data_IF_627964851541
#
_entry.id   IF_627964851541
#
_cell.length_a   1.000
_cell.length_b   1.000
_cell.length_c   1.000
_cell.angle_alpha   90.00
_cell.angle_beta   90.00
_cell.angle_gamma   90.00
#
_symmetry.space_group_name_H-M   'P 1'
#
loop_
_entity.id
_entity.type
_entity.pdbx_description
1 polymer ?
#
# COMPACT_ATOMS: atom_id res chain seq x y z
N UNK A 1 9.80 -4.42 -3.90
CA UNK A 1 9.62 -3.28 -2.20
C UNK A 1 8.42 -3.78 -1.81
N UNK A 2 7.54 -4.64 -2.02
CA UNK A 2 6.65 -5.15 -1.48
C UNK A 2 6.44 -6.41 -0.52
N UNK A 3 7.76 -6.71 -0.92
CA UNK A 3 8.32 -8.60 -0.14
C UNK A 3 8.94 -8.36 1.41
N UNK A 4 9.68 -7.26 1.54
CA UNK A 4 10.34 -7.02 2.84
C UNK A 4 8.91 -6.62 3.85
N UNK A 5 8.11 -6.04 3.63
CA UNK A 5 7.22 -5.36 4.57
C UNK A 5 6.54 -6.94 5.87
N UNK A 6 6.50 -8.31 5.22
CA UNK A 6 5.72 -9.15 5.97
C UNK A 6 6.82 -9.80 6.50
N UNK A 7 8.38 -9.79 6.62
CA UNK A 7 9.29 -10.37 7.13
C UNK A 7 9.77 -9.54 8.22
N UNK A 8 9.01 -8.46 8.18
CA UNK A 8 9.71 -7.49 9.02
C UNK A 8 8.75 -7.67 10.84
N UNK A 9 7.61 -7.88 10.32
CA UNK A 9 6.63 -8.15 11.59
C UNK A 9 6.85 -9.57 11.95
N UNK A 10 6.96 -10.66 10.83
CA UNK A 10 6.92 -12.32 11.01
C UNK A 10 8.09 -12.47 12.07
N UNK A 11 9.38 -12.23 11.80
CA UNK A 11 10.79 -12.24 12.40
C UNK A 11 10.25 -12.14 13.89
N UNK A 12 9.88 -10.75 14.07
CA UNK A 12 9.02 -10.88 16.04
C UNK A 12 8.19 -11.63 16.18
N UNK A 13 7.37 -11.71 15.15
CA UNK A 13 6.12 -12.71 15.75
C UNK A 13 6.58 -14.27 16.15
N UNK A 14 7.16 -14.93 15.29
CA UNK A 14 7.76 -16.19 14.80
C UNK A 14 8.89 -16.39 16.31
N UNK A 15 9.12 -15.81 16.75
CA UNK A 15 10.16 -15.78 17.68
C UNK A 15 9.59 -16.37 19.20
N UNK A 16 8.01 -16.03 19.02
CA UNK A 16 7.13 -15.66 20.09
C UNK A 16 6.16 -16.75 20.24
N UNK A 17 5.76 -17.30 19.12
CA UNK A 17 4.46 -18.19 18.93
C UNK A 17 4.27 -20.05 19.18
N UNK A 18 5.61 -20.29 20.16
CA UNK A 18 5.35 -21.84 20.65
C UNK A 18 5.01 -22.15 21.73
N UNK A 19 3.35 -22.25 21.49
CA UNK A 19 2.34 -22.25 22.54
C UNK A 19 1.12 -22.51 22.55
N UNK A 20 1.06 -23.91 22.02
CA UNK A 20 -0.60 -24.74 22.41
C UNK A 20 -1.94 -24.75 21.56
N UNK A 21 -2.36 -26.11 20.51
CA UNK A 21 -3.11 -26.29 20.32
C UNK A 21 -4.80 -26.39 20.79
N UNK A 22 -5.71 -26.12 20.39
CA UNK A 22 -7.21 -27.05 20.68
C UNK A 22 -8.01 -27.16 19.61
N UNK A 23 -8.43 -28.17 19.46
CA UNK A 23 -9.74 -28.58 18.46
C UNK A 23 -10.95 -29.05 18.41
N UNK A 24 -11.85 -28.75 18.01
CA UNK A 24 -13.25 -29.04 16.92
C UNK A 24 -14.28 -29.61 18.33
N UNK A 25 -15.60 -29.64 17.93
CA UNK A 25 -16.15 -30.18 16.61
C UNK A 25 -17.94 -29.47 16.29
N UNK A 26 -18.26 -28.95 14.82
CA UNK A 26 -19.58 -29.14 14.82
C UNK A 26 -19.66 -29.36 13.17
N UNK A 27 -20.78 -30.43 12.74
CA UNK A 27 -21.77 -30.75 11.78
C UNK A 27 -20.51 -30.65 10.24
N UNK A 28 -20.00 -31.27 9.13
CA UNK A 28 -18.97 -31.46 8.39
C UNK A 28 -19.78 -30.42 7.26
N UNK A 29 -19.39 -29.44 7.81
CA UNK A 29 -19.86 -28.38 5.88
C UNK A 29 -18.30 -28.48 5.41
N UNK A 30 -18.00 -28.81 4.39
CA UNK A 30 -16.83 -28.56 4.05
C UNK A 30 -16.26 -26.88 4.52
N UNK A 31 -15.14 -27.18 4.71
CA UNK A 31 -14.27 -26.45 5.72
C UNK A 31 -13.36 -26.22 4.39
N UNK A 32 -13.93 -24.78 3.65
CA UNK A 32 -13.00 -24.30 2.61
C UNK A 32 -11.63 -23.90 3.28
N UNK A 33 -10.69 -23.91 3.14
CA UNK A 33 -9.20 -23.12 3.17
C UNK A 33 -8.81 -22.43 2.59
N UNK A 34 -7.86 -21.23 2.81
CA UNK A 34 -7.03 -20.37 2.16
C UNK A 34 -7.03 -20.92 0.57
N UNK A 35 -6.28 -21.70 0.69
CA UNK A 35 -5.87 -22.47 -0.52
C UNK A 35 -7.07 -22.76 -1.58
N UNK A 36 -8.03 -23.56 -0.87
CA UNK A 36 -9.53 -23.95 -1.73
C UNK A 36 -10.54 -22.72 -2.35
N UNK A 37 -9.90 -21.67 -1.93
CA UNK A 37 -11.04 -20.25 -1.98
C UNK A 37 -9.78 -19.80 -3.03
N UNK A 38 -8.65 -19.60 -3.11
CA UNK A 38 -7.65 -19.11 -4.15
C UNK A 38 -8.26 -20.32 -5.58
N UNK A 39 -7.92 -21.23 -5.07
CA UNK A 39 -7.85 -22.29 -6.26
C UNK A 39 -9.51 -22.11 -7.10
N UNK A 40 -10.20 -21.84 -6.38
CA UNK A 40 -12.30 -21.83 -7.01
C UNK A 40 -12.38 -20.75 -7.61
N UNK A 41 -11.64 -19.19 -7.43
CA UNK A 41 -11.86 -18.19 -7.89
C UNK A 41 -10.98 -18.43 -9.23
N UNK A 42 -10.06 -18.96 -9.39
CA UNK A 42 -9.13 -19.56 -10.25
C UNK A 42 -9.79 -20.36 -11.49
N UNK A 43 -10.39 -21.53 -11.28
CA UNK A 43 -10.78 -22.16 -11.15
C UNK A 43 -12.24 -21.63 -12.13
N UNK A 44 -13.01 -20.43 -11.70
CA UNK A 44 -14.12 -19.39 -12.49
C UNK A 44 -13.00 -18.70 -13.12
N UNK A 45 -12.27 -18.08 -12.43
CA UNK A 45 -11.40 -17.47 -13.97
C UNK A 45 -11.00 -17.33 -15.19
N UNK A 46 -10.42 -19.19 -14.69
CA UNK A 46 -9.97 -19.59 -16.24
C UNK A 46 -11.14 -20.54 -17.28
N UNK A 47 -12.60 -20.98 -16.62
CA UNK A 47 -13.77 -21.23 -17.01
C UNK A 47 -14.09 -20.41 -18.13
N UNK A 48 -14.37 -19.10 -16.97
CA UNK A 48 -14.86 -17.84 -18.06
C UNK A 48 -13.74 -17.35 -19.16
N UNK A 49 -12.61 -17.09 -19.08
CA UNK A 49 -11.45 -17.17 -19.86
C UNK A 49 -11.96 -18.26 -21.52
N UNK A 50 -11.78 -19.49 -21.23
CA UNK A 50 -12.11 -20.01 -22.28
C UNK A 50 -13.29 -20.70 -22.63
N UNK A 51 -14.51 -20.50 -22.08
CA UNK A 51 -15.68 -20.23 -22.89
C UNK A 51 -15.82 -19.13 -23.64
N UNK A 52 -15.16 -17.66 -23.28
CA UNK A 52 -14.55 -16.41 -24.20
C UNK A 52 -14.26 -16.56 -25.28
N UNK A 53 -12.81 -17.99 -25.17
CA UNK A 53 -12.33 -17.76 -26.28
C UNK A 53 -12.67 -18.68 -27.59
N UNK A 54 -11.89 -18.66 -29.04
CA UNK A 54 -12.49 -19.41 -30.09
C UNK A 54 -12.06 -20.87 -30.19
N UNK A 55 -11.63 -21.39 -28.86
CA UNK A 55 -11.61 -22.86 -28.42
C UNK A 55 -12.53 -23.21 -27.29
N UNK A 56 -13.64 -23.03 -27.09
CA UNK A 56 -14.88 -23.19 -26.36
C UNK A 56 -14.66 -25.07 -26.17
N UNK A 57 -14.28 -25.17 -24.85
CA UNK A 57 -14.92 -26.28 -24.44
C UNK A 57 -15.77 -27.26 -24.66
N UNK A 58 -16.26 -27.90 -25.45
CA UNK A 58 -16.97 -28.93 -25.49
C UNK A 58 -16.83 -30.32 -25.39
N UNK A 59 -18.42 -31.06 -25.07
CA UNK A 59 -18.83 -31.71 -24.97
C UNK A 59 -18.90 -33.29 -26.04
N UNK A 60 -18.45 -34.79 -25.36
CA UNK A 60 -18.31 -35.77 -26.48
C UNK A 60 -19.87 -35.93 -27.44
N UNK A 61 -20.71 -34.94 -27.59
CA UNK A 61 -21.88 -34.54 -27.95
C UNK A 61 -21.64 -33.46 -29.02
N UNK A 62 -20.22 -32.88 -28.63
CA UNK A 62 -19.93 -31.25 -29.92
C UNK A 62 -20.40 -30.36 -28.90
N UNK A 63 -21.60 -30.56 -28.36
CA UNK A 63 -21.97 -28.88 -27.52
C UNK A 63 -21.16 -28.09 -26.70
N UNK A 64 -21.31 -26.90 -26.54
CA UNK A 64 -20.22 -26.18 -25.57
C UNK A 64 -20.55 -26.34 -24.21
N UNK A 65 -19.32 -26.46 -23.27
CA UNK A 65 -19.91 -26.58 -22.23
C UNK A 65 -19.87 -25.03 -21.57
N UNK A 66 -20.83 -24.71 -20.59
CA UNK A 66 -20.69 -23.89 -19.69
C UNK A 66 -20.13 -23.76 -18.93
N UNK A 67 -19.87 -22.58 -18.49
CA UNK A 67 -18.21 -22.35 -17.48
C UNK A 67 -18.84 -22.70 -16.14
N UNK A 68 -20.05 -23.08 -15.79
CA UNK A 68 -19.85 -23.66 -14.39
C UNK A 68 -19.59 -25.14 -14.59
N UNK A 69 -19.73 -25.57 -16.07
CA UNK A 69 -19.69 -27.62 -15.77
C UNK A 69 -17.74 -27.04 -16.51
N UNK A 70 -17.23 -26.30 -17.15
CA UNK A 70 -15.72 -26.17 -17.47
C UNK A 70 -15.03 -25.97 -15.47
N UNK A 71 -15.53 -25.18 -14.96
CA UNK A 71 -15.06 -24.43 -13.53
C UNK A 71 -15.16 -25.83 -12.82
N UNK A 72 -16.41 -26.70 -12.51
CA UNK A 72 -16.13 -27.92 -12.16
C UNK A 72 -15.17 -28.72 -12.29
N UNK A 73 -14.56 -29.31 -13.87
CA UNK A 73 -13.58 -30.03 -13.97
C UNK A 73 -12.14 -29.32 -13.73
N UNK A 74 -12.12 -27.82 -13.98
CA UNK A 74 -10.79 -27.27 -13.75
C UNK A 74 -10.41 -27.86 -11.65
N UNK A 75 -11.79 -27.63 -11.22
CA UNK A 75 -11.89 -27.69 -9.57
C UNK A 75 -11.09 -29.42 -9.49
N UNK A 76 -11.69 -30.66 -10.29
CA UNK A 76 -11.60 -31.28 -10.18
C UNK A 76 -10.06 -32.23 -10.28
N UNK A 77 -9.64 -31.45 -11.60
CA UNK A 77 -8.23 -31.60 -12.29
C UNK A 77 -7.44 -31.06 -11.30
N UNK A 78 -7.62 -30.27 -10.36
CA UNK A 78 -6.56 -29.61 -8.93
C UNK A 78 -6.53 -30.52 -7.99
N UNK A 79 -7.69 -31.59 -8.26
CA UNK A 79 -7.12 -33.05 -6.85
C UNK A 79 -8.27 -32.67 -5.93
N UNK A 80 -9.39 -31.69 -6.26
CA UNK A 80 -10.42 -31.93 -4.99
C UNK A 80 -11.81 -32.40 -5.51
N UNK A 81 -11.60 -33.26 -6.38
CA UNK A 81 -12.69 -34.07 -6.78
C UNK A 81 -12.96 -35.34 -5.55
N UNK A 82 -12.66 -35.47 -4.51
CA UNK A 82 -12.99 -36.49 -3.46
C UNK A 82 -13.94 -35.51 -2.70
N UNK A 83 -14.01 -33.96 -2.88
CA UNK A 83 -14.75 -33.44 -1.83
C UNK A 83 -16.37 -33.10 -2.48
N UNK A 84 -16.69 -33.73 -3.88
CA UNK A 84 -17.89 -34.11 -4.25
C UNK A 84 -18.84 -33.25 -4.09
N UNK A 85 -18.39 -31.67 -4.65
CA UNK A 85 -18.99 -30.17 -4.79
C UNK A 85 -19.93 -30.58 -6.03
N UNK A 86 -20.91 -29.57 -6.41
CA UNK A 86 -21.42 -29.37 -7.64
C UNK A 86 -21.34 -27.82 -8.18
N UNK A 87 -21.20 -28.16 -9.28
CA UNK A 87 -20.44 -26.89 -9.93
C UNK A 87 -21.31 -25.58 -9.41
N UNK A 88 -22.53 -25.83 -9.28
CA UNK A 88 -23.17 -24.97 -8.14
C UNK A 88 -22.72 -24.32 -6.94
N UNK A 89 -22.40 -25.47 -6.05
CA UNK A 89 -21.81 -25.37 -4.99
C UNK A 89 -19.93 -24.30 -4.78
N UNK A 90 -19.43 -24.47 -5.91
CA UNK A 90 -18.09 -23.92 -6.34
C UNK A 90 -18.66 -22.24 -7.16
N UNK A 91 -19.69 -22.43 -7.69
CA UNK A 91 -20.48 -21.07 -8.39
C UNK A 91 -20.73 -20.26 -6.99
N UNK A 92 -21.38 -20.41 -6.17
CA UNK A 92 -21.66 -19.83 -4.92
C UNK A 92 -20.74 -19.66 -4.05
N UNK A 93 -19.81 -20.21 -3.70
CA UNK A 93 -18.53 -20.02 -2.85
C UNK A 93 -17.64 -18.69 -3.68
N UNK A 94 -17.48 -19.24 -4.87
CA UNK A 94 -16.73 -17.75 -5.32
C UNK A 94 -17.53 -16.90 -5.88
N UNK A 95 -18.93 -17.21 -6.09
CA UNK A 95 -19.32 -15.32 -5.82
C UNK A 95 -19.92 -14.86 -3.85
N UNK A 96 -19.46 -15.44 -3.42
CA UNK A 96 -19.65 -15.34 -2.39
C UNK A 96 -18.34 -14.49 -1.68
N UNK A 97 -17.01 -15.19 -2.25
CA UNK A 97 -15.80 -15.03 -1.86
C UNK A 97 -15.67 -13.27 -2.58
N UNK A 98 -16.29 -12.98 -4.11
CA UNK A 98 -15.98 -12.21 -4.46
C UNK A 98 -16.99 -11.07 -4.16
N UNK A 99 -17.98 -11.05 -3.64
CA UNK A 99 -18.92 -10.35 -2.95
C UNK A 99 -18.57 -9.63 -1.71
N UNK A 100 -17.86 -10.56 -0.85
CA UNK A 100 -17.11 -10.53 0.73
C UNK A 100 -15.76 -9.59 0.22
N UNK A 101 -14.77 -9.73 -0.97
CA UNK A 101 -13.63 -9.17 -1.57
C UNK A 101 -14.78 -7.58 -1.75
N UNK A 102 -15.20 -7.51 -2.50
CA UNK A 102 -15.54 -6.12 -2.80
C UNK A 102 -16.34 -5.23 -1.66
N UNK A 103 -16.60 -5.96 -1.09
CA UNK A 103 -17.17 -4.99 0.49
C UNK A 103 -16.40 -4.63 1.24
N UNK A 104 -15.10 -5.49 1.60
CA UNK A 104 -13.95 -5.46 2.54
C UNK A 104 -13.43 -4.40 1.00
N UNK A 105 -12.46 -4.25 -0.11
CA UNK A 105 -12.40 -3.11 -0.95
C UNK A 105 -12.77 -1.86 -0.44
N UNK A 106 -14.18 -1.93 -1.21
CA UNK A 106 -15.00 -0.54 -0.18
C UNK A 106 -15.05 0.11 0.67
N UNK A 107 -15.01 -0.91 2.02
CA UNK A 107 -14.39 -0.40 3.40
C UNK A 107 -12.90 0.30 3.64
N UNK A 108 -11.89 -0.78 2.92
CA UNK A 108 -10.74 -0.04 2.35
C UNK A 108 -10.52 1.40 2.20
N UNK A 109 -11.51 1.57 0.97
CA UNK A 109 -11.58 2.80 0.42
C UNK A 109 -12.53 4.19 0.62
N UNK A 110 -11.67 4.87 2.20
CA UNK A 110 -13.26 5.55 2.46
C UNK A 110 -13.23 7.15 2.01
N UNK A 111 -14.60 7.46 2.02
CA UNK A 111 -14.76 9.13 1.79
C UNK A 111 -14.00 9.64 2.28
N UNK A 112 -13.44 11.01 2.07
CA UNK A 112 -12.99 12.26 2.46
C UNK A 112 -13.16 12.24 3.79
N UNK A 113 -12.76 12.53 4.65
CA UNK A 113 -12.08 13.28 5.82
C UNK A 113 -12.37 14.12 6.12
N UNK A 114 -12.93 14.99 7.03
CA UNK A 114 -12.86 16.82 6.96
C UNK A 114 -11.29 16.71 7.80
N UNK A 115 -10.97 17.99 7.45
CA UNK A 115 -9.48 19.04 7.56
C UNK A 115 -10.16 19.06 9.50
N UNK A 116 -8.82 18.78 10.16
CA UNK A 116 -9.33 19.69 11.74
C UNK A 116 -7.99 20.67 11.68
N UNK A 117 -7.93 22.38 12.21
CA UNK A 117 -7.42 23.07 12.49
C UNK A 117 -6.06 22.59 12.66
N UNK A 118 -6.01 21.87 13.88
CA UNK A 118 -4.92 21.60 14.38
C UNK A 118 -3.72 20.22 14.22
N UNK A 119 -4.82 20.13 12.84
CA UNK A 119 -3.63 18.88 11.67
C UNK A 119 -3.03 19.57 10.87
N UNK A 120 -3.34 21.01 11.07
CA UNK A 120 -2.59 21.87 9.91
C UNK A 120 -1.17 22.35 9.94
N UNK A 121 -0.51 22.78 9.52
CA UNK A 121 0.58 23.53 9.41
C UNK A 121 0.54 24.39 8.87
N UNK A 122 0.89 25.95 9.44
CA UNK A 122 0.76 26.85 8.97
C UNK A 122 2.19 27.96 8.50
N UNK A 123 3.60 26.84 8.34
CA UNK A 123 5.20 27.77 8.11
C UNK A 123 5.00 28.06 7.17
N UNK A 124 6.17 28.89 7.13
CA UNK A 124 6.57 29.72 5.49
C UNK A 124 6.54 28.04 4.38
N UNK A 125 5.99 28.62 3.01
CA UNK A 125 5.73 27.72 1.96
C UNK A 125 6.94 28.65 1.16
N UNK A 126 8.69 27.63 1.35
CA UNK A 126 9.18 28.11 0.96
C UNK A 126 9.33 27.82 -0.83
N UNK A 127 9.89 28.53 -1.76
CA UNK A 127 9.93 28.57 -2.96
C UNK A 127 10.74 27.68 -3.54
N UNK A 128 10.64 26.38 -4.49
CA UNK A 128 11.07 26.08 -5.45
C UNK A 128 11.68 26.33 -6.00
N UNK A 129 13.02 25.92 -6.82
CA UNK A 129 13.81 26.73 -8.10
C UNK A 129 13.35 25.60 -8.88
N UNK A 130 12.84 26.10 -10.00
CA UNK A 130 12.52 25.35 -11.05
C UNK A 130 13.95 23.73 -11.93
N UNK A 131 14.88 24.55 -11.33
CA UNK A 131 16.26 24.07 -11.92
C UNK A 131 16.59 23.14 -11.35
N UNK A 132 15.97 22.54 -9.72
CA UNK A 132 16.16 21.53 -9.40
C UNK A 132 15.31 20.34 -10.13
N UNK A 133 14.56 20.65 -10.88
CA UNK A 133 13.89 19.17 -11.82
C UNK A 133 14.55 19.73 -13.13
N UNK A 134 16.23 20.12 -13.30
CA UNK A 134 16.41 20.18 -14.54
C UNK A 134 17.23 18.80 -15.13
N UNK A 135 17.67 18.39 -14.10
CA UNK A 135 18.08 16.45 -13.51
C UNK A 135 16.85 15.73 -14.47
N UNK A 136 16.01 15.94 -14.72
CA UNK A 136 14.93 14.70 -14.74
C UNK A 136 14.88 14.97 -16.54
N UNK A 137 15.47 14.26 -17.51
CA UNK A 137 15.88 14.40 -18.49
C UNK A 137 15.51 12.78 -18.77
N UNK A 138 15.95 12.90 -20.91
CA UNK A 138 15.54 11.57 -21.28
C UNK A 138 16.18 10.35 -20.94
N UNK A 139 17.37 10.50 -20.41
CA UNK A 139 18.24 9.56 -19.93
C UNK A 139 17.69 9.16 -18.84
N UNK A 140 17.60 10.22 -17.58
CA UNK A 140 16.56 9.43 -16.22
C UNK A 140 15.80 8.52 -16.45
N UNK A 141 14.80 9.05 -17.43
CA UNK A 141 13.51 8.52 -17.77
C UNK A 141 14.02 7.10 -18.53
N UNK A 142 14.46 6.87 -19.12
CA UNK A 142 15.59 5.55 -19.85
C UNK A 142 15.53 4.66 -18.38
N UNK A 143 16.44 5.18 -17.91
CA UNK A 143 16.82 4.55 -17.05
C UNK A 143 16.26 4.10 -15.89
N UNK A 144 15.07 4.83 -15.42
CA UNK A 144 13.92 4.66 -14.73
C UNK A 144 12.58 3.32 -15.50
N UNK A 145 12.83 3.55 -16.82
CA UNK A 145 12.28 2.56 -17.69
C UNK A 145 12.69 0.96 -17.70
N UNK A 146 13.40 1.27 -17.67
CA UNK A 146 14.88 -0.15 -17.25
C UNK A 146 14.96 -0.54 -16.01
N UNK A 147 14.76 0.10 -14.42
CA UNK A 147 14.39 -0.15 -13.23
C UNK A 147 13.08 -0.49 -12.65
N UNK A 148 12.26 -0.13 -13.96
CA UNK A 148 10.59 -0.17 -13.83
C UNK A 148 10.22 -2.12 -14.13
N UNK A 149 9.30 -2.52 -12.76
CA UNK A 149 9.17 -4.21 -12.94
C UNK A 149 7.37 -3.95 -12.32
N UNK A 150 6.55 -5.11 -12.86
CA UNK A 150 5.84 -5.08 -12.26
C UNK A 150 4.86 -4.93 -13.40
N UNK A 151 3.40 -5.43 -13.39
CA UNK A 151 2.41 -5.32 -14.28
C UNK A 151 1.89 -4.13 -14.98
N UNK A 152 1.38 -4.40 -15.78
CA UNK A 152 0.37 -3.02 -16.39
C UNK A 152 -0.72 -2.47 -15.22
N UNK A 153 -1.60 -0.97 -15.55
CA UNK A 153 -2.43 -0.59 -15.06
C UNK A 153 -3.38 -0.56 -15.89
N UNK A 154 -4.47 0.21 -15.79
CA UNK A 154 -5.45 -0.04 -16.56
C UNK A 154 -5.41 0.22 -18.17
N UNK A 155 -4.30 0.58 -19.09
CA UNK A 155 -3.97 0.25 -20.43
C UNK A 155 -3.53 -0.99 -20.66
N UNK A 156 -3.25 -1.53 -19.70
CA UNK A 156 -2.50 -3.25 -20.06
C UNK A 156 -1.28 -3.62 -20.41
N UNK A 157 -0.58 -2.27 -20.35
CA UNK A 157 1.02 -2.64 -20.96
C UNK A 157 1.89 -2.25 -19.42
N UNK A 158 2.50 -3.09 -19.70
CA UNK A 158 3.32 -3.61 -18.34
C UNK A 158 4.36 -2.97 -18.97
N UNK A 159 5.25 -3.71 -17.49
CA UNK A 159 6.64 -2.49 -17.01
C UNK A 159 7.64 -3.14 -18.89
N UNK A 160 7.70 -4.34 -18.77
CA UNK A 160 8.48 -4.99 -19.83
C UNK A 160 8.44 -4.07 -21.29
N UNK A 161 6.91 -3.89 -21.40
CA UNK A 161 5.94 -3.33 -22.76
C UNK A 161 7.49 -1.82 -23.02
N UNK A 162 6.72 -1.09 -21.76
CA UNK A 162 7.17 0.16 -21.71
C UNK A 162 8.65 0.07 -21.41
N UNK A 163 9.37 -1.05 -21.11
CA UNK A 163 10.97 -1.28 -21.43
C UNK A 163 11.45 -0.73 -22.97
N UNK A 164 10.74 -1.89 -23.70
CA UNK A 164 11.01 -2.43 -25.36
C UNK A 164 10.79 -0.53 -25.54
N UNK A 165 9.36 -0.15 -25.32
CA UNK A 165 8.83 1.27 -26.49
C UNK A 165 9.88 2.33 -25.87
N UNK A 166 10.42 2.30 -24.67
CA UNK A 166 11.49 3.59 -24.33
C UNK A 166 13.01 3.46 -24.91
N UNK A 167 13.37 1.84 -25.15
CA UNK A 167 14.86 1.40 -24.58
C UNK A 167 15.69 0.88 -25.78
N UNK A 168 14.48 0.93 -26.83
CA UNK A 168 14.85 -0.49 -27.81
C UNK A 168 15.24 0.37 -29.26
N UNK A 169 16.25 0.53 -29.54
CA UNK A 169 16.82 1.06 -30.73
C UNK A 169 16.46 0.55 -32.31
N UNK A 170 15.37 -0.51 -32.16
CA UNK A 170 14.76 -0.71 -33.43
C UNK A 170 13.56 0.45 -33.68
N UNK A 171 13.61 1.70 -32.67
CA UNK A 171 12.89 2.70 -32.77
C UNK A 171 13.17 4.05 -33.05
N UNK A 172 14.70 3.75 -33.59
CA UNK A 172 15.79 5.03 -33.45
C UNK A 172 15.29 5.95 -32.74
N UNK A 173 15.28 7.48 -33.31
CA UNK A 173 14.74 8.54 -32.74
C UNK A 173 13.59 8.46 -31.82
N UNK A 174 12.60 8.10 -32.36
CA UNK A 174 11.37 8.06 -31.29
C UNK A 174 11.07 7.69 -29.89
N UNK A 175 12.15 6.42 -29.41
CA UNK A 175 12.39 5.67 -28.25
C UNK A 175 12.89 7.20 -27.37
N UNK A 176 13.68 8.19 -28.16
CA UNK A 176 14.79 9.16 -27.37
C UNK A 176 13.30 10.12 -26.86
N UNK A 177 12.68 10.98 -28.32
CA UNK A 177 11.63 11.57 -28.48
C UNK A 177 10.48 11.31 -27.40
N UNK A 178 10.22 10.07 -26.71
CA UNK A 178 9.05 9.69 -25.97
C UNK A 178 9.50 9.85 -25.03
N UNK A 179 11.08 9.79 -24.48
CA UNK A 179 11.93 10.21 -23.28
C UNK A 179 11.73 11.47 -22.69
N UNK A 180 12.28 11.97 -23.82
CA UNK A 180 12.27 13.79 -23.54
C UNK A 180 10.88 14.15 -23.16
N UNK A 181 9.50 13.70 -23.71
CA UNK A 181 8.26 14.30 -23.90
C UNK A 181 7.79 13.61 -22.03
N UNK A 182 8.37 12.38 -22.19
CA UNK A 182 8.34 12.15 -20.65
C UNK A 182 8.73 13.09 -19.45
N UNK A 183 10.40 13.23 -19.90
CA UNK A 183 11.18 14.16 -18.89
C UNK A 183 10.24 15.40 -18.65
N UNK A 184 9.62 15.61 -19.76
CA UNK A 184 9.06 17.42 -19.78
C UNK A 184 7.76 17.38 -19.12
N UNK A 185 6.76 16.51 -19.35
CA UNK A 185 5.65 15.97 -18.89
C UNK A 185 5.86 15.75 -17.12
N UNK A 186 6.60 14.94 -16.88
CA UNK A 186 6.87 14.81 -15.34
C UNK A 186 7.92 16.50 -14.51
N UNK A 187 8.33 17.02 -15.71
CA UNK A 187 9.07 18.48 -14.86
C UNK A 187 7.73 19.40 -14.33
N UNK A 188 6.61 19.46 -16.00
CA UNK A 188 5.48 20.56 -15.83
C UNK A 188 4.65 19.81 -14.28
N UNK A 189 4.48 18.72 -14.09
CA UNK A 189 4.05 18.29 -13.26
C UNK A 189 4.69 18.40 -11.38
N UNK A 190 5.68 18.97 -11.55
CA UNK A 190 6.35 19.45 -9.98
C UNK A 190 6.32 21.05 -10.30
N UNK A 191 6.43 21.52 -11.58
CA UNK A 191 6.64 22.80 -11.13
C UNK A 191 5.19 24.09 -11.63
N UNK A 192 4.12 23.09 -11.95
CA UNK A 192 2.90 23.83 -12.35
C UNK A 192 1.53 23.01 -11.55
N UNK A 193 0.71 23.61 -11.22
CA UNK A 193 -0.31 22.87 -11.04
C UNK A 193 -1.72 22.66 -12.65
N UNK A 194 -1.79 21.47 -13.01
CA UNK A 194 -2.17 20.83 -14.24
C UNK A 194 -3.40 20.36 -13.89
N UNK A 195 -4.40 20.89 -14.47
CA UNK A 195 -6.02 20.49 -14.83
C UNK A 195 -5.90 19.05 -14.29
N UNK A 196 -6.76 18.44 -13.24
CA UNK A 196 -7.13 17.42 -12.86
C UNK A 196 -7.87 16.40 -13.96
N UNK A 197 -8.71 17.25 -15.18
CA UNK A 197 -9.36 16.20 -16.05
C UNK A 197 -8.18 15.34 -16.85
N UNK A 198 -7.40 16.41 -17.66
CA UNK A 198 -6.05 16.11 -18.08
C UNK A 198 -4.93 14.79 -17.35
N UNK A 199 -5.18 14.74 -15.97
CA UNK A 199 -4.36 13.47 -15.42
C UNK A 199 -5.17 12.67 -15.05
N UNK A 200 -6.84 12.50 -14.97
CA UNK A 200 -7.18 11.33 -14.88
C UNK A 200 -6.90 9.95 -15.53
N UNK A 201 -6.64 9.65 -16.44
CA UNK A 201 -5.97 8.24 -17.04
C UNK A 201 -4.72 7.91 -16.62
N UNK A 202 -3.56 8.81 -16.33
CA UNK A 202 -2.31 8.51 -15.93
C UNK A 202 -2.15 8.70 -14.12
N UNK A 203 -3.32 8.68 -14.15
CA UNK A 203 -3.80 8.61 -12.39
C UNK A 203 -4.42 7.47 -12.15
N UNK A 204 -4.99 6.42 -13.00
CA UNK A 204 -6.26 5.76 -12.74
C UNK A 204 -5.54 4.72 -12.16
N UNK A 205 -5.92 3.33 -11.60
CA UNK A 205 -5.43 2.56 -11.16
C UNK A 205 -5.84 1.17 -11.76
N UNK A 206 -5.36 -0.05 -11.46
CA UNK A 206 -6.50 -1.23 -11.87
C UNK A 206 -6.37 -1.67 -10.35
N UNK A 207 -7.19 -1.74 -9.49
CA UNK A 207 -7.56 -2.10 -7.77
C UNK A 207 -7.51 -3.78 -8.09
N UNK A 208 -6.57 -4.28 -7.26
CA UNK A 208 -6.07 -6.02 -7.05
C UNK A 208 -6.41 -6.23 -5.31
N UNK A 209 -7.50 -6.90 -5.33
CA UNK A 209 -7.51 -7.40 -4.07
C UNK A 209 -6.70 -8.57 -3.89
N UNK A 210 -5.33 -8.43 -3.23
CA UNK A 210 -4.43 -9.39 -2.84
C UNK A 210 -4.89 -9.90 -1.22
N UNK A 211 -4.79 -11.33 -1.16
CA UNK A 211 -5.18 -11.80 -0.27
C UNK A 211 -3.78 -11.89 1.00
N UNK A 212 -4.57 -11.73 2.01
CA UNK A 212 -3.51 -10.93 3.48
C UNK A 212 -4.08 -12.13 4.12
N UNK A 213 -4.39 -13.18 3.89
CA UNK A 213 -4.91 -14.45 4.88
C UNK A 213 -6.07 -14.18 5.72
N UNK A 214 -6.37 -15.05 6.14
CA UNK A 214 -7.54 -15.63 7.07
C UNK A 214 -9.14 -14.58 6.11
N UNK A 215 -8.90 -14.56 4.95
CA UNK A 215 -10.14 -14.24 4.43
C UNK A 215 -10.09 -12.66 4.04
N UNK A 216 -8.92 -11.92 4.49
CA UNK A 216 -8.91 -10.32 5.09
C UNK A 216 -7.93 -10.43 3.38
N UNK A 217 -8.33 -8.87 2.57
CA UNK A 217 -7.45 -8.64 1.65
C UNK A 217 -7.16 -6.96 1.80
N UNK A 218 -5.90 -6.91 0.92
CA UNK A 218 -4.59 -5.77 0.81
C UNK A 218 -5.32 -5.29 -0.23
N UNK A 219 -5.25 -3.85 -0.02
CA UNK A 219 -5.94 -3.59 -1.69
C UNK A 219 -4.34 -2.90 -2.19
N UNK A 220 -4.21 -3.54 -3.87
CA UNK A 220 -3.24 -2.84 -4.55
C UNK A 220 -3.97 -2.00 -6.07
N UNK A 221 -3.15 -0.66 -5.27
CA UNK A 221 -3.50 0.12 -6.97
C UNK A 221 -2.24 0.00 -7.48
N UNK A 222 -2.49 -0.75 -8.83
CA UNK A 222 -1.62 -0.87 -9.85
C UNK A 222 -2.02 0.03 -10.99
N UNK A 223 -0.83 1.60 -10.93
CA UNK A 223 -1.19 2.38 -11.42
C UNK A 223 -0.40 2.05 -12.49
N UNK A 224 -0.24 3.33 -13.46
CA UNK A 224 0.47 3.31 -15.01
C UNK A 224 1.94 3.17 -14.97
N UNK A 225 2.40 2.10 -15.77
CA UNK A 225 3.87 2.12 -15.97
C UNK A 225 4.12 3.08 -15.99
N UNK A 226 4.07 4.25 -16.93
CA UNK A 226 4.22 5.64 -17.16
C UNK A 226 4.38 6.28 -15.94
N UNK A 227 3.39 6.54 -15.63
CA UNK A 227 3.09 7.38 -14.00
C UNK A 227 4.07 6.89 -13.06
N UNK A 228 4.32 5.47 -12.83
CA UNK A 228 5.72 5.05 -11.93
C UNK A 228 6.94 5.32 -12.55
N UNK A 229 6.86 5.50 -13.77
CA UNK A 229 7.99 5.90 -14.67
C UNK A 229 8.74 7.59 -14.05
N UNK A 230 7.84 8.36 -14.12
CA UNK A 230 7.70 9.62 -13.72
C UNK A 230 7.89 9.63 -12.25
N UNK A 231 7.11 8.79 -11.57
CA UNK A 231 7.07 9.09 -9.73
C UNK A 231 8.28 8.72 -9.11
N UNK A 232 9.54 7.68 -10.16
CA UNK A 232 10.73 7.45 -9.90
C UNK A 232 11.57 7.83 -10.23
N UNK A 233 11.42 8.73 -11.61
CA UNK A 233 12.47 10.21 -11.93
C UNK A 233 12.08 11.11 -10.65
N UNK A 234 11.02 11.78 -10.50
CA UNK A 234 10.75 12.69 -8.96
C UNK A 234 11.35 12.29 -7.82
N UNK A 235 10.98 11.08 -7.14
CA UNK A 235 11.77 10.03 -6.12
C UNK A 235 13.40 10.24 -6.04
N UNK A 236 13.93 9.90 -7.05
CA UNK A 236 15.31 10.14 -7.67
C UNK A 236 16.35 11.78 -7.05
N UNK A 237 15.16 12.98 -7.72
CA UNK A 237 15.22 14.00 -7.37
C UNK A 237 15.15 14.61 -6.16
N UNK A 238 14.20 14.47 -5.94
CA UNK A 238 13.95 14.69 -4.46
C UNK A 238 14.18 14.29 -2.99
N UNK A 239 15.04 12.78 -3.45
CA UNK A 239 15.32 11.68 -1.93
C UNK A 239 15.91 12.37 -1.03
N UNK A 240 17.19 12.95 -0.83
CA UNK A 240 17.75 14.27 0.05
C UNK A 240 16.68 14.59 0.70
N UNK A 241 15.57 16.16 0.22
CA UNK A 241 14.66 16.34 0.67
C UNK A 241 13.65 15.59 1.34
N UNK A 242 13.03 14.13 0.73
CA UNK A 242 12.09 13.37 1.68
C UNK A 242 12.55 13.08 2.75
N UNK A 243 14.12 12.85 2.28
CA UNK A 243 14.94 11.77 3.53
C UNK A 243 15.18 13.39 5.19
N UNK A 244 15.34 14.15 4.56
CA UNK A 244 15.24 15.37 5.88
C UNK A 244 14.14 15.69 6.25
N UNK A 245 12.92 15.85 5.29
CA UNK A 245 12.09 16.07 5.65
C UNK A 245 11.10 15.04 6.53
N UNK A 246 11.69 13.78 6.90
CA UNK A 246 11.48 12.80 7.31
C UNK A 246 11.91 12.35 8.74
N UNK A 247 13.08 13.14 9.24
CA UNK A 247 13.94 12.95 10.05
C UNK A 247 14.18 11.69 10.47
N UNK A 248 14.48 11.33 11.72
CA UNK A 248 15.37 10.17 12.05
C UNK A 248 14.32 9.28 12.61
N UNK A 249 13.19 9.72 13.39
CA UNK A 249 12.16 9.45 13.57
C UNK A 249 11.36 8.08 12.53
N UNK A 250 11.21 8.86 11.52
CA UNK A 250 10.59 7.88 10.15
C UNK A 250 11.13 7.49 8.87
N UNK A 251 11.58 6.07 9.48
CA UNK A 251 12.84 5.40 8.66
C UNK A 251 12.62 4.55 7.70
N UNK A 252 10.80 4.78 7.57
CA UNK A 252 10.17 4.01 6.08
C UNK A 252 11.19 5.30 4.55
N UNK A 253 11.38 6.33 4.84
CA UNK A 253 11.52 7.57 3.55
C UNK A 253 12.93 7.31 2.65
N UNK A 254 13.21 6.22 3.08
CA UNK A 254 14.83 5.60 2.37
C UNK A 254 16.16 5.92 3.39
N UNK A 255 16.33 6.06 4.12
CA UNK A 255 17.25 5.94 5.40
C UNK A 255 18.26 5.00 5.14
N UNK A 256 19.26 5.23 5.23
CA UNK A 256 20.22 3.60 4.55
C UNK A 256 20.03 3.18 6.03
N UNK A 257 20.12 1.60 5.91
CA UNK A 257 19.63 0.93 7.05
C UNK A 257 18.74 1.39 8.28
N UNK A 258 17.78 2.41 8.11
CA UNK A 258 16.96 2.70 8.37
C UNK A 258 16.38 1.54 9.75
N UNK A 259 15.55 0.43 9.23
CA UNK A 259 14.63 -0.47 10.11
C UNK A 259 16.15 -1.14 11.02
N UNK A 260 16.87 -1.26 10.64
CA UNK A 260 17.96 -1.72 11.22
C UNK A 260 18.09 -0.86 12.67
N UNK A 261 18.63 0.17 12.40
CA UNK A 261 18.84 1.67 13.46
C UNK A 261 17.75 1.76 14.36
N UNK A 262 16.36 1.47 13.82
CA UNK A 262 15.39 1.64 14.62
C UNK A 262 15.14 0.52 15.54
N UNK A 263 15.27 -0.76 15.14
CA UNK A 263 15.26 -2.00 16.16
C UNK A 263 16.57 -1.83 17.04
N UNK A 264 17.84 -1.31 16.93
CA UNK A 264 18.76 -1.46 17.85
C UNK A 264 18.56 0.01 18.56
N UNK A 265 17.93 1.11 17.78
CA UNK A 265 18.19 2.30 19.12
C UNK A 265 16.37 1.59 20.15
N UNK A 266 15.47 1.03 19.70
CA UNK A 266 14.52 0.63 20.78
C UNK A 266 14.79 -0.53 21.22
N UNK A 267 15.61 -1.36 21.24
CA UNK A 267 16.83 -2.54 22.22
C UNK A 267 16.95 -1.96 23.37
N UNK A 268 18.15 -1.10 22.89
CA UNK A 268 18.74 -0.03 23.79
C UNK A 268 18.17 0.86 24.95
N UNK A 269 17.04 1.05 24.44
CA UNK A 269 16.20 1.94 25.02
C UNK A 269 15.11 1.04 25.80
N UNK A 270 15.44 0.05 25.54
CA UNK A 270 14.08 -1.14 26.29
C UNK A 270 15.63 -1.48 27.51
N UNK A 271 16.23 -1.78 27.14
CA UNK A 271 17.30 -2.19 28.02
C UNK A 271 17.91 -1.66 29.17
N UNK A 272 17.87 0.13 28.81
CA UNK A 272 17.53 1.31 29.97
C UNK A 272 17.01 0.92 31.35
N UNK A 273 17.21 1.20 32.58
CA UNK A 273 16.77 0.72 33.95
C UNK A 273 15.60 1.70 33.68
N UNK A 274 14.83 3.01 33.28
CA UNK A 274 14.39 3.77 33.35
C UNK A 274 13.21 3.56 32.46
N UNK A 275 13.17 2.24 31.43
CA UNK A 275 12.46 1.78 30.88
C UNK A 275 11.58 0.64 31.22
N UNK A 276 10.67 0.92 31.32
CA UNK A 276 9.52 -0.36 31.78
C UNK A 276 8.84 -1.08 30.87
N UNK A 277 8.42 -0.83 29.73
CA UNK A 277 7.65 -0.87 28.36
C UNK A 277 8.04 -0.47 27.50
N UNK A 278 7.74 -1.86 26.39
CA UNK A 278 7.62 -1.14 25.10
C UNK A 278 6.27 -1.45 24.15
N UNK A 279 5.35 -0.70 23.86
CA UNK A 279 4.26 -0.92 23.29
C UNK A 279 4.54 -0.43 21.81
N UNK A 280 4.18 -1.87 21.11
CA UNK A 280 3.87 -1.85 19.60
C UNK A 280 2.38 -1.14 19.13
N UNK A 281 2.89 -0.73 18.21
CA UNK A 281 1.46 -0.27 17.72
C UNK A 281 0.65 -0.27 16.30
N UNK A 282 -0.07 -1.41 16.34
CA UNK A 282 -0.53 -1.47 14.47
C UNK A 282 -2.25 -1.17 14.27
N UNK A 283 -1.90 0.17 13.26
CA UNK A 283 -2.66 1.11 12.49
C UNK A 283 -3.73 0.54 11.51
N UNK A 284 -4.67 0.82 11.58
CA UNK A 284 -6.09 0.48 10.94
C UNK A 284 -5.84 1.05 9.39
N UNK A 285 -5.89 0.28 8.44
CA UNK A 285 -6.23 0.52 7.08
C UNK A 285 -5.11 1.88 6.64
N UNK A 286 -3.71 1.65 7.03
CA UNK A 286 -2.71 2.12 6.87
C UNK A 286 -2.71 2.95 5.05
N UNK A 287 -2.10 3.96 4.87
CA UNK A 287 -2.03 4.59 3.68
C UNK A 287 -3.27 5.17 3.04
N UNK A 288 -4.74 3.91 3.06
CA UNK A 288 -5.33 4.31 2.92
C UNK A 288 -6.57 5.21 3.48
N UNK A 289 -6.49 5.39 4.67
CA UNK A 289 -6.93 5.94 5.70
C UNK A 289 -5.88 7.45 5.90
N UNK A 290 -4.84 8.04 5.55
CA UNK A 290 -4.21 8.99 5.50
C UNK A 290 -5.36 10.13 5.46
N UNK A 291 -5.36 10.99 5.68
CA UNK A 291 -5.78 12.38 6.20
C UNK A 291 -5.48 13.04 4.47
N UNK A 292 -6.22 13.14 3.97
CA UNK A 292 -5.43 13.50 2.22
C UNK A 292 -5.38 15.05 2.12
N UNK A 293 -6.70 15.65 2.51
CA UNK A 293 -6.29 17.11 2.62
C UNK A 293 -5.21 17.76 3.69
N UNK A 294 -5.22 17.11 4.53
CA UNK A 294 -4.03 17.74 5.60
C UNK A 294 -2.76 16.87 5.48
N UNK A 295 -2.32 16.13 4.59
CA UNK A 295 -1.51 15.77 3.69
C UNK A 295 -1.07 16.49 2.52
N UNK A 296 -1.68 17.20 1.45
CA UNK A 296 -1.51 17.89 0.93
C UNK A 296 -1.38 19.19 1.21
N UNK A 297 -2.18 19.88 1.94
CA UNK A 297 -1.80 21.11 2.80
C UNK A 297 -0.46 20.72 3.23
N UNK A 298 -0.13 20.10 4.10
CA UNK A 298 1.16 20.30 4.78
C UNK A 298 2.16 20.13 4.43
N UNK A 299 2.02 19.17 3.05
CA UNK A 299 3.47 19.01 2.46
C UNK A 299 3.97 20.03 2.06
N UNK A 300 3.24 21.02 1.72
CA UNK A 300 4.23 22.20 1.50
C UNK A 300 4.86 22.96 2.32
N UNK A 301 4.52 22.62 3.69
CA UNK A 301 5.60 22.93 4.36
C UNK A 301 6.61 22.36 4.94
N UNK A 302 6.44 20.82 4.78
CA UNK A 302 7.13 20.23 5.54
C UNK A 302 8.25 19.66 4.01
N UNK A 303 7.45 19.40 2.89
CA UNK A 303 8.76 18.97 1.71
C UNK A 303 8.11 19.66 0.42
N UNK A 304 8.07 21.13 0.44
CA UNK A 304 8.69 21.58 -0.78
C UNK A 304 8.63 20.90 -2.10
N UNK A 305 9.52 20.79 -2.53
CA UNK A 305 10.14 19.82 -3.06
C UNK A 305 9.04 19.15 -4.08
N UNK A 306 8.39 18.16 -3.34
CA UNK A 306 7.18 17.49 -4.01
C UNK A 306 6.06 18.02 -4.06
N UNK A 307 5.77 18.73 -3.02
CA UNK A 307 4.44 19.52 -2.80
C UNK A 307 3.65 19.39 -4.32
N UNK A 308 3.55 20.04 -5.05
CA UNK A 308 3.09 20.11 -6.78
C UNK A 308 2.79 18.97 -6.99
N UNK A 309 3.90 17.88 -7.05
CA UNK A 309 3.89 16.95 -7.56
C UNK A 309 2.72 16.08 -7.10
N UNK A 310 2.80 16.11 -5.80
CA UNK A 310 1.76 15.42 -4.86
C UNK A 310 0.26 16.15 -4.93
N UNK A 311 0.06 16.97 -4.97
CA UNK A 311 -1.21 17.77 -4.92
C UNK A 311 -2.06 17.18 -6.78
N UNK A 312 -1.05 17.34 -7.93
CA UNK A 312 -1.66 17.06 -8.76
C UNK A 312 -1.75 15.46 -9.09
N UNK A 313 -1.18 14.46 -8.31
CA UNK A 313 -1.27 13.25 -7.85
C UNK A 313 -2.62 12.77 -7.02
N UNK A 314 -2.88 13.55 -6.71
CA UNK A 314 -3.81 13.05 -5.26
C UNK A 314 -5.16 14.41 -5.32
N UNK A 315 -5.15 15.37 -5.49
CA UNK A 315 -6.16 16.56 -5.06
C UNK A 315 -7.25 15.85 -5.95
N UNK A 316 -7.31 15.22 -6.54
CA UNK A 316 -8.68 14.74 -6.52
C UNK A 316 -8.92 13.15 -6.81
N UNK A 317 -10.00 12.65 -6.25
CA UNK A 317 -10.09 10.93 -6.34
C UNK A 317 -9.75 9.74 -7.84
N UNK A 318 -8.76 9.30 -7.75
CA UNK A 318 -8.73 8.50 -8.46
C UNK A 318 -9.17 7.23 -8.98
N UNK A 319 -9.84 7.00 -10.03
CA UNK A 319 -10.51 5.97 -10.21
C UNK A 319 -9.64 4.32 -10.34
N UNK A 320 -10.27 3.53 -10.08
CA UNK A 320 -9.66 2.29 -9.70
C UNK A 320 -10.83 1.27 -10.13
N UNK A 321 -10.60 0.72 -10.98
CA UNK A 321 -10.57 -1.07 -12.09
C UNK A 321 -10.57 -1.86 -11.43
N UNK A 322 -11.85 -2.49 -10.86
CA UNK A 322 -11.84 -4.04 -10.73
C UNK A 322 -12.08 -4.79 -11.87
N UNK A 323 -11.18 -5.93 -11.96
CA UNK A 323 -11.90 -6.87 -13.07
C UNK A 323 -13.57 -7.40 -12.73
N UNK A 324 -13.99 -7.40 -14.14
CA UNK A 324 -15.30 -7.77 -13.82
C UNK A 324 -16.24 -6.42 -14.43
N UNK A 325 -15.24 -5.09 -14.59
CA UNK A 325 -16.13 -4.19 -15.30
C UNK A 325 -16.73 -3.31 -14.03
N UNK A 326 -16.13 -3.57 -12.81
CA UNK A 326 -16.75 -2.11 -11.69
C UNK A 326 -15.77 -1.57 -11.15
N UNK A 327 -15.76 -0.15 -10.60
CA UNK A 327 -15.12 0.74 -10.52
C UNK A 327 -15.30 1.36 -8.71
N UNK A 328 -14.50 1.65 -8.48
CA UNK A 328 -14.17 2.20 -6.97
C UNK A 328 -13.60 3.68 -7.37
N UNK A 329 -13.40 4.59 -6.26
CA UNK A 329 -12.61 5.66 -6.20
C UNK A 329 -11.71 5.89 -4.84
N UNK A 330 -10.63 6.31 -5.09
CA UNK A 330 -9.58 6.33 -4.09
C UNK A 330 -9.73 7.81 -3.70
N UNK A 331 -10.57 8.65 -2.91
CA UNK A 331 -10.76 9.61 -2.38
C UNK A 331 -10.16 9.47 -1.15
N UNK A 332 -9.40 8.62 -0.27
CA UNK A 332 -8.61 9.39 1.01
C UNK A 332 -7.23 8.59 0.57
N UNK A 333 -6.06 9.33 1.07
CA UNK A 333 -4.95 8.29 1.95
C UNK A 333 -3.83 8.21 0.26
N UNK A 334 -2.90 7.50 0.44
CA UNK A 334 -1.97 7.35 -0.77
C UNK A 334 -2.23 5.78 -1.57
N UNK A 335 -1.68 5.81 -2.82
CA UNK A 335 -2.08 4.68 -3.19
C UNK A 335 -0.61 3.99 -3.07
N UNK A 336 -1.07 2.48 -2.56
CA UNK A 336 -0.25 1.64 -2.19
C UNK A 336 -0.01 0.75 -3.75
N UNK A 337 1.61 0.65 -4.18
CA UNK A 337 2.00 0.30 -4.95
C UNK A 337 2.56 1.58 -5.73
N UNK A 338 2.32 2.77 -5.45
CA UNK A 338 2.93 4.54 -6.15
C UNK A 338 4.35 4.23 -5.37
N UNK A 339 5.61 5.11 -6.48
CA UNK A 339 6.63 5.02 -5.84
C UNK A 339 6.80 5.96 -4.73
N UNK A 340 5.92 7.29 -4.76
CA UNK A 340 6.00 8.02 -4.35
C UNK A 340 5.21 8.08 -2.45
N UNK A 341 4.17 7.12 -2.23
CA UNK A 341 3.19 6.68 -1.49
C UNK A 341 3.74 6.74 -0.27
N UNK A 342 4.77 5.68 -0.07
CA UNK A 342 5.89 5.89 1.16
C UNK A 342 6.23 7.24 1.70
N UNK A 343 6.77 7.69 0.75
CA UNK A 343 7.55 8.69 1.43
C UNK A 343 6.31 10.33 1.48
N UNK A 344 5.06 10.10 0.99
CA UNK A 344 4.15 10.61 0.98
C UNK A 344 3.50 10.65 2.49
N UNK A 345 2.99 9.31 3.17
CA UNK A 345 2.99 8.86 3.61
C UNK A 345 3.84 9.14 5.31
N UNK A 346 5.32 8.64 5.09
CA UNK A 346 6.08 9.09 6.08
C UNK A 346 6.15 10.34 6.14
N UNK A 347 6.05 11.53 5.66
CA UNK A 347 6.11 13.21 6.01
C UNK A 347 4.89 13.72 6.57
N UNK A 348 3.82 13.13 5.91
CA UNK A 348 2.77 13.50 6.19
C UNK A 348 2.16 13.14 7.73
N UNK A 349 3.09 12.10 8.50
CA UNK A 349 2.86 11.83 9.81
C UNK A 349 3.84 12.43 11.04
N UNK A 350 4.79 13.33 9.42
CA UNK A 350 5.92 14.29 11.05
C UNK A 350 5.27 15.31 12.17
N UNK A 351 3.91 16.03 11.38
CA UNK A 351 3.23 16.81 12.66
C UNK A 351 2.70 15.37 13.80
N UNK A 352 2.18 14.53 13.77
CA UNK A 352 2.06 13.41 14.60
C UNK A 352 3.08 13.56 15.59
N UNK A 353 4.49 12.61 15.41
CA UNK A 353 5.29 12.90 15.49
C UNK A 353 6.20 13.35 16.59
N UNK A 354 6.00 14.96 15.80
CA UNK A 354 6.31 15.84 16.46
C UNK A 354 5.83 16.02 17.85
N UNK A 355 4.49 15.93 17.91
CA UNK A 355 3.54 16.32 18.95
C UNK A 355 3.27 15.44 19.59
N UNK A 356 3.94 14.24 19.42
CA UNK A 356 4.38 13.09 20.59
C UNK A 356 5.76 13.16 21.43
N UNK A 357 6.16 13.60 20.38
CA UNK A 357 7.68 13.40 21.29
C UNK A 357 7.61 14.70 22.48
N UNK A 358 6.67 15.92 22.20
CA UNK A 358 6.77 17.18 23.10
C UNK A 358 5.55 16.82 23.95
N UNK A 359 4.54 15.75 24.04
CA UNK A 359 3.92 15.35 25.15
C UNK A 359 3.81 14.14 25.90
N UNK A 360 5.43 13.70 25.39
CA UNK A 360 5.62 12.65 26.25
C UNK A 360 7.14 12.70 26.05
N UNK A 361 7.82 11.58 27.03
CA UNK A 361 9.54 11.32 27.20
C UNK A 361 9.89 10.00 26.60
N UNK A 362 8.68 9.32 26.52
CA UNK A 362 8.38 8.22 25.72
C UNK A 362 9.46 8.05 24.57
N UNK A 363 10.74 7.51 24.37
CA UNK A 363 11.25 7.26 22.95
C UNK A 363 9.87 6.77 22.16
N UNK A 364 10.42 7.23 20.68
CA UNK A 364 9.85 6.41 19.59
C UNK A 364 10.18 6.30 18.02
N UNK A 365 10.16 5.36 17.58
CA UNK A 365 10.32 5.04 16.56
C UNK A 365 9.46 4.59 15.36
N UNK A 366 9.69 4.80 14.33
CA UNK A 366 8.29 4.72 13.16
C UNK A 366 9.06 4.07 12.13
N UNK A 367 8.16 2.95 11.32
CA UNK A 367 8.50 2.21 9.91
C UNK A 367 6.95 2.65 9.55
N UNK A 368 7.06 3.34 8.46
CA UNK A 368 5.40 3.92 7.98
C UNK A 368 4.33 3.80 8.62
N UNK A 369 4.04 3.21 9.06
CA UNK A 369 2.24 2.73 9.75
C UNK A 369 2.39 1.55 11.77
N UNK A 370 3.85 1.15 11.15
CA UNK A 370 3.93 0.43 12.17
C UNK A 370 5.10 1.36 13.15
N UNK A 371 4.48 2.01 14.65
CA UNK A 371 5.27 2.39 15.43
C UNK A 371 5.36 1.85 16.97
N UNK A 372 6.97 2.16 17.69
CA UNK A 372 7.48 1.93 18.75
C UNK A 372 7.31 2.56 19.57
N UNK A 373 6.95 2.50 20.69
CA UNK A 373 6.77 3.37 21.92
C UNK A 373 7.37 2.91 23.34
N UNK A 374 8.44 3.45 23.65
CA UNK A 374 9.76 2.77 24.70
C UNK A 374 9.61 3.73 25.97
N UNK A 375 9.63 3.59 27.26
CA UNK A 375 9.89 4.03 28.12
C UNK A 375 9.21 3.90 29.94
N UNK A 376 9.29 4.80 30.58
CA UNK A 376 8.14 4.33 31.72
C UNK A 376 6.39 3.88 31.20
N UNK A 377 6.06 3.20 32.12
CA UNK A 377 4.79 3.34 32.17
C UNK A 377 3.76 4.57 31.89
N UNK A 378 4.56 5.42 32.85
CA UNK A 378 3.81 6.74 32.90
C UNK A 378 3.68 7.88 31.39
N UNK A 379 4.83 6.95 31.15
CA UNK A 379 5.17 7.92 30.02
C UNK A 379 4.72 7.18 28.54
N UNK A 380 4.67 5.76 28.23
CA UNK A 380 4.01 4.96 27.37
C UNK A 380 2.96 5.45 27.24
N UNK A 381 1.76 5.70 28.55
CA UNK A 381 0.22 5.69 28.58
C UNK A 381 0.36 7.29 28.14
N UNK A 382 0.52 8.40 28.39
CA UNK A 382 0.87 9.40 27.68
C UNK A 382 0.97 9.83 26.10
N UNK A 383 1.90 9.36 25.97
CA UNK A 383 2.57 8.80 24.73
C UNK A 383 1.38 8.30 24.01
N UNK A 384 0.78 6.91 24.42
CA UNK A 384 -0.48 6.41 23.70
C UNK A 384 -1.84 7.17 23.85
N UNK A 385 -2.36 8.49 24.90
CA UNK A 385 -2.95 8.77 24.97
C UNK A 385 -3.29 9.94 24.22
N UNK A 386 -2.47 10.66 23.67
CA UNK A 386 -1.98 11.89 22.40
C UNK A 386 -1.72 11.05 21.33
N UNK A 387 -1.79 10.14 21.39
CA UNK A 387 -1.66 9.01 20.06
C UNK A 387 -3.01 8.92 19.39
N UNK A 388 -3.91 8.59 20.53
CA UNK A 388 -5.60 7.89 20.05
C UNK A 388 -6.40 9.47 19.91
N UNK A 389 -5.61 10.84 20.03
CA UNK A 389 -6.37 12.06 19.78
C UNK A 389 -6.41 12.72 18.56
N UNK A 390 -4.72 12.51 18.62
CA UNK A 390 -4.07 13.40 17.64
C UNK A 390 -3.67 12.34 16.18
N UNK A 391 -3.75 11.02 16.16
CA UNK A 391 -3.31 10.46 15.23
C UNK A 391 -4.74 10.45 14.21
N UNK A 392 -6.09 9.90 14.45
CA UNK A 392 -7.15 9.99 13.52
C UNK A 392 -7.32 10.97 12.81
N UNK A 393 -7.08 12.71 13.51
CA UNK A 393 -7.20 13.57 12.65
C UNK A 393 -6.31 13.70 11.42
N UNK A 394 -4.84 12.93 11.27
CA UNK A 394 -4.16 13.17 10.16
C UNK A 394 -4.35 11.68 9.57
N UNK A 395 -5.15 10.88 9.90
CA UNK A 395 -5.79 9.22 9.36
C UNK A 395 -4.78 7.76 9.99
N UNK A 396 -4.02 8.61 10.70
CA UNK A 396 -3.38 7.45 11.61
C UNK A 396 -4.25 7.01 12.77
N UNK A 397 -4.77 5.44 12.63
CA UNK A 397 -5.59 5.49 13.65
C UNK A 397 -5.57 4.11 14.25
N UNK A 398 -4.72 4.14 15.61
CA UNK A 398 -4.45 2.95 15.92
C UNK A 398 -5.36 1.95 16.33
N UNK A 399 -5.29 0.69 16.03
CA UNK A 399 -5.90 -0.47 16.29
C UNK A 399 -5.67 -1.52 17.70
N UNK A 400 -5.89 -0.85 19.03
CA UNK A 400 -5.80 -1.49 20.27
C UNK A 400 -6.39 -2.83 20.13
N UNK A 401 -6.65 -3.81 19.43
CA UNK A 401 -6.94 -4.96 19.31
C UNK A 401 -5.82 -5.73 18.85
N UNK A 402 -5.01 -4.82 18.12
CA UNK A 402 -3.77 -5.54 17.55
C UNK A 402 -2.20 -4.56 18.34
N UNK A 403 -2.56 -4.02 18.77
CA UNK A 403 -1.36 -3.64 19.70
C UNK A 403 -0.58 -4.35 20.55
N UNK A 404 0.02 -4.30 20.84
CA UNK A 404 0.94 -5.26 22.10
C UNK A 404 2.31 -4.64 22.84
N UNK A 405 1.48 -4.80 24.47
CA UNK A 405 2.46 -3.85 25.37
C UNK A 405 3.23 -5.03 25.97
N UNK A 406 4.64 -4.81 25.69
CA UNK A 406 5.62 -5.74 26.39
C UNK A 406 6.42 -4.99 27.53
N UNK A 407 6.19 -5.65 29.12
CA UNK A 407 6.47 -5.12 30.02
C UNK A 407 7.89 -5.92 30.71
N UNK A 408 8.43 -5.33 31.00
CA UNK A 408 10.09 -6.16 31.77
C UNK A 408 9.26 -6.57 33.40
N UNK A 409 9.72 -7.80 33.50
CA UNK A 409 9.01 -8.84 34.23
C UNK A 409 8.95 -8.52 35.50
N UNK A 410 9.89 -7.30 36.12
CA UNK A 410 9.68 -6.84 37.57
C UNK A 410 8.61 -5.74 37.57
N UNK A 411 7.59 -5.38 36.61
CA UNK A 411 6.85 -4.47 36.37
C UNK A 411 5.37 -5.42 36.37
N UNK A 412 5.78 -6.67 35.90
CA UNK A 412 4.18 -7.28 35.22
C UNK A 412 2.96 -7.24 36.81
N UNK A 413 3.66 -7.13 37.90
CA UNK A 413 2.36 -7.11 38.72
C UNK A 413 1.69 -5.89 38.99
N UNK A 414 1.67 -4.82 38.32
CA UNK A 414 1.64 -3.29 38.37
C UNK A 414 0.57 -3.10 37.27
N UNK A 415 0.59 -3.64 35.73
CA UNK A 415 0.00 -3.59 34.76
C UNK A 415 -1.62 -4.63 34.55
#
# INVERSE_FOLDING_TARGET
MVYLNDYYCEAMRHAMAAAMPFSRSRKRKVKWTNQMNNDVLECKRRAQELVASDSVPTNRNGRKKGYIEVMKQLWEEKGYGHLALQGQNLRDQASRLEKGQQEQLKEKHPDPQGVQLRSLLFGPIEGVPDSMYYEINEDMVRDAALRTKGSGGPSGIDANGFRRILTCNFFKRTGTELCEAIASMTKRLCTEYVDPQGLEAVLANRLIPLDKGDGAVRPIGVGEVLRRIMGKCVTKVTKPNVIDASDSLQVCAGQRSGSEAAIHAMRERFEHENSDAVLLIDASNAFNSLNRASALHNIGVLCPPIATYAINTYREPARLFIIGGQELRSSEGTTQGFPLAMSLYAISLQPLITRLQVKSAASQCWYADDVIGCGSLGDVKTWWDELMVSGPPLGHIPNPSKCWLIVKPKKRATC
#
